data_IF_629043866320
#
_entry.id   IF_629043866320
#
_cell.length_a   1.000
_cell.length_b   1.000
_cell.length_c   1.000
_cell.angle_alpha   90.00
_cell.angle_beta   90.00
_cell.angle_gamma   90.00
#
_symmetry.space_group_name_H-M   'P 1'
#
loop_
_entity.id
_entity.type
_entity.pdbx_description
1 polymer ?
#
# COMPACT_ATOMS: atom_id res chain seq x y z
N UNK A 1 12.92 11.40 -6.77
CA UNK A 1 12.48 9.63 -6.21
C UNK A 1 11.35 10.41 -5.73
N UNK A 2 10.24 9.61 -5.84
CA UNK A 2 8.60 9.49 -5.63
C UNK A 2 8.33 8.47 -4.51
N UNK A 3 7.97 8.81 -2.89
CA UNK A 3 7.59 7.45 -2.44
C UNK A 3 6.21 7.72 -2.05
N UNK A 4 5.71 6.32 -2.55
CA UNK A 4 4.36 6.08 -2.52
C UNK A 4 4.03 5.04 -1.35
N UNK A 5 2.59 5.73 -0.98
CA UNK A 5 1.94 4.13 -0.21
C UNK A 5 0.67 3.82 -1.01
N UNK A 6 0.14 2.53 -0.85
CA UNK A 6 -1.36 2.15 -0.73
C UNK A 6 -1.42 0.73 -0.43
N UNK A 7 -2.92 0.33 0.28
CA UNK A 7 -3.54 -0.91 0.54
C UNK A 7 -4.72 -0.92 -0.37
N UNK A 8 -5.16 -2.25 -0.36
CA UNK A 8 -5.84 -2.98 -0.88
C UNK A 8 -5.87 -4.59 -0.48
N UNK A 9 -7.02 -5.21 -0.76
CA UNK A 9 -7.48 -6.43 -0.90
C UNK A 9 -7.30 -6.89 -2.56
N UNK A 10 -7.57 -8.29 -2.58
CA UNK A 10 -7.64 -9.00 -3.81
C UNK A 10 -9.28 -8.97 -4.58
N UNK A 11 -9.72 -8.35 -4.06
CA UNK A 11 -11.18 -7.69 -4.99
C UNK A 11 -10.77 -6.24 -5.44
N UNK A 12 -10.11 -5.69 -4.88
CA UNK A 12 -9.37 -4.52 -5.39
C UNK A 12 -8.05 -4.42 -6.57
N UNK A 13 -7.61 -5.88 -6.37
CA UNK A 13 -6.19 -5.71 -6.93
C UNK A 13 -6.01 -5.33 -8.32
N UNK A 14 -7.23 -5.36 -9.50
CA UNK A 14 -7.20 -5.20 -10.52
C UNK A 14 -6.65 -3.58 -10.60
N UNK A 15 -7.52 -2.77 -9.77
CA UNK A 15 -7.67 -1.57 -9.48
C UNK A 15 -6.18 -1.05 -8.99
N UNK A 16 -5.58 -1.39 -8.26
CA UNK A 16 -4.30 -1.34 -7.46
C UNK A 16 -3.43 -1.80 -8.74
N UNK A 17 -2.80 -3.15 -9.70
CA UNK A 17 -2.47 -3.07 -10.58
C UNK A 17 -2.38 -1.57 -11.91
N UNK A 18 -3.92 -1.06 -12.00
CA UNK A 18 -4.20 0.01 -12.94
C UNK A 18 -3.17 0.68 -12.33
N UNK A 19 -3.23 1.44 -11.38
CA UNK A 19 -2.73 2.40 -10.50
C UNK A 19 -0.86 2.57 -10.64
N UNK A 20 -0.31 0.96 -10.27
CA UNK A 20 0.49 0.65 -10.68
C UNK A 20 1.16 1.16 -11.66
N UNK A 21 0.72 0.92 -12.69
CA UNK A 21 0.93 0.85 -14.32
C UNK A 21 1.01 2.35 -15.09
N UNK A 22 -0.40 3.17 -14.31
CA UNK A 22 -0.62 4.44 -14.76
C UNK A 22 0.63 5.50 -13.92
N UNK A 23 1.39 4.75 -12.60
CA UNK A 23 2.23 5.40 -11.98
C UNK A 23 3.96 4.89 -13.26
N UNK A 24 4.30 3.70 -13.38
CA UNK A 24 4.93 3.58 -14.29
C UNK A 24 5.07 4.29 -15.21
N UNK A 25 4.10 5.11 -15.87
CA UNK A 25 4.14 5.36 -17.64
C UNK A 25 4.26 6.53 -17.07
N UNK A 26 4.03 7.45 -16.13
CA UNK A 26 3.59 8.92 -15.74
C UNK A 26 5.03 9.46 -14.93
N UNK A 27 5.45 8.48 -14.05
CA UNK A 27 6.41 9.08 -12.93
C UNK A 27 7.31 8.74 -13.29
N UNK A 28 8.69 9.51 -13.23
CA UNK A 28 9.82 8.93 -13.20
C UNK A 28 10.61 8.15 -12.26
N UNK A 29 11.50 8.36 -11.56
CA UNK A 29 11.59 7.69 -10.61
C UNK A 29 10.79 7.92 -9.19
N UNK A 30 10.53 6.37 -8.89
CA UNK A 30 9.33 6.20 -8.09
C UNK A 30 9.30 5.06 -6.90
N UNK A 31 9.09 4.42 -5.52
CA UNK A 31 9.01 3.24 -4.91
C UNK A 31 7.58 3.40 -4.10
N UNK A 32 7.16 2.06 -4.25
CA UNK A 32 5.76 1.60 -3.40
C UNK A 32 5.66 1.07 -2.98
N UNK A 33 5.18 1.29 -1.38
CA UNK A 33 4.54 -0.03 -0.52
C UNK A 33 3.10 -0.29 -0.92
N UNK A 34 3.04 -1.22 -1.18
CA UNK A 34 1.91 -1.69 -1.44
C UNK A 34 1.33 -3.00 0.35
N UNK A 35 0.47 -2.15 0.71
CA UNK A 35 -0.43 -3.28 1.82
C UNK A 35 -1.03 -4.48 1.22
N UNK A 36 -0.88 -5.51 1.49
CA UNK A 36 -2.05 -6.52 0.80
C UNK A 36 -2.35 -6.57 2.42
N UNK A 37 -3.98 -6.59 2.09
CA UNK A 37 -4.81 -6.21 3.00
C UNK A 37 -5.76 -7.98 3.09
N UNK A 38 -4.66 -9.06 2.24
CA UNK A 38 -5.58 -10.65 2.61
C UNK A 38 -4.04 -11.24 2.00
N UNK A 39 -4.43 -12.53 1.95
CA UNK A 39 -3.47 -13.83 2.03
C UNK A 39 -3.12 -13.82 0.43
N UNK A 40 -4.09 -13.87 -0.14
CA UNK A 40 -4.39 -13.76 -1.73
C UNK A 40 -3.34 -12.70 -2.48
N UNK A 41 -3.56 -11.48 -2.07
CA UNK A 41 -2.70 -10.54 -2.31
C UNK A 41 -1.37 -10.75 -2.52
N UNK A 42 -1.01 -10.89 -0.92
CA UNK A 42 0.36 -11.71 -0.51
C UNK A 42 0.99 -12.44 -1.45
N UNK A 43 -0.14 -13.07 -1.83
CA UNK A 43 0.44 -14.68 -2.99
C UNK A 43 0.32 -14.19 -4.30
N UNK A 44 -0.34 -13.05 -4.54
CA UNK A 44 -0.18 -12.20 -6.04
C UNK A 44 1.25 -11.92 -6.23
N UNK A 45 1.48 -11.43 -5.66
CA UNK A 45 3.00 -10.11 -5.16
C UNK A 45 3.81 -11.44 -5.17
N UNK A 46 3.99 -12.37 -4.82
CA UNK A 46 5.34 -13.32 -3.91
C UNK A 46 5.43 -14.07 -5.73
N UNK A 47 4.49 -14.43 -6.77
CA UNK A 47 4.11 -15.24 -7.70
C UNK A 47 4.66 -14.04 -8.83
N UNK A 48 4.39 -13.03 -8.54
CA UNK A 48 4.69 -11.67 -9.67
C UNK A 48 5.43 -11.07 -9.49
N UNK A 49 6.72 -10.40 -10.55
CA UNK A 49 7.72 -9.47 -10.24
C UNK A 49 7.04 -8.31 -10.38
N UNK A 50 7.33 -7.27 -9.67
CA UNK A 50 6.87 -5.58 -9.90
C UNK A 50 8.27 -5.05 -9.35
N UNK A 51 8.59 -4.45 -10.41
CA UNK A 51 9.80 -3.32 -10.33
C UNK A 51 9.86 -2.34 -9.66
N UNK A 52 10.29 -1.43 -8.11
CA UNK A 52 9.95 -0.26 -7.75
C UNK A 52 9.11 -1.01 -6.97
N UNK A 53 8.53 -2.24 -6.29
CA UNK A 53 7.48 -2.11 -5.46
C UNK A 53 7.82 -2.90 -3.91
N UNK A 54 7.86 -3.01 -2.89
CA UNK A 54 7.77 -3.32 -1.93
C UNK A 54 6.24 -3.44 -1.22
N UNK A 55 5.73 -5.24 -0.88
CA UNK A 55 4.48 -5.77 -0.09
C UNK A 55 5.06 -5.82 1.19
N UNK A 56 3.78 -5.01 1.82
CA UNK A 56 3.85 -5.39 3.26
C UNK A 56 2.39 -6.63 3.27
N UNK A 57 2.13 -7.23 4.61
CA UNK A 57 1.57 -8.16 4.78
C UNK A 57 0.92 -7.26 5.84
N UNK A 58 -0.51 -7.72 6.86
CA UNK A 58 -0.81 -7.09 7.97
C UNK A 58 0.03 -7.44 8.36
N UNK A 59 0.93 -8.90 8.95
CA UNK A 59 1.27 -9.26 9.81
C UNK A 59 2.42 -8.18 10.09
N UNK A 60 2.90 -7.44 9.11
CA UNK A 60 4.06 -6.51 9.45
C UNK A 60 4.11 -5.26 9.89
N UNK A 61 2.78 -5.04 9.65
CA UNK A 61 2.53 -3.46 10.31
C UNK A 61 1.07 -3.48 11.79
N UNK A 62 0.90 -4.53 12.34
CA UNK A 62 -0.58 -5.26 13.31
C UNK A 62 0.37 -4.69 14.70
N UNK A 63 0.36 -3.58 14.94
CA UNK A 63 0.71 -3.23 16.45
C UNK A 63 -0.41 -3.85 17.23
N UNK A 64 0.01 -3.50 18.83
CA UNK A 64 -1.58 -4.47 19.64
C UNK A 64 -2.50 -3.19 19.66
N UNK A 65 -1.88 -1.66 19.54
CA UNK A 65 -3.30 -0.62 18.97
C UNK A 65 -3.86 -1.11 17.37
N UNK A 66 -3.13 -1.31 16.76
CA UNK A 66 -4.28 -1.47 15.09
C UNK A 66 -4.42 -3.12 15.22
N UNK A 67 -4.58 -3.74 16.32
CA UNK A 67 -5.28 -4.97 16.65
C UNK A 67 -6.09 -4.94 17.38
N UNK A 68 -6.18 -3.84 18.23
CA UNK A 68 -7.60 -3.40 19.17
C UNK A 68 -8.76 -2.46 17.88
N UNK A 69 -8.20 -1.69 17.28
CA UNK A 69 -8.66 -1.42 15.96
C UNK A 69 -9.76 -2.89 15.35
N UNK A 70 -8.67 -3.86 14.65
CA UNK A 70 -9.39 -4.90 14.06
C UNK A 70 -10.28 -5.42 14.77
N UNK A 71 -10.38 -5.41 16.10
CA UNK A 71 -11.94 -6.10 17.31
C UNK A 71 -12.86 -5.23 17.18
N UNK A 72 -12.86 -4.40 17.04
CA UNK A 72 -13.63 -3.19 17.38
C UNK A 72 -14.01 -2.30 16.18
N UNK A 73 -13.69 -2.60 14.77
CA UNK A 73 -14.30 -2.06 13.51
C UNK A 73 -14.68 -2.71 12.55
N UNK A 74 -15.50 -2.41 11.85
CA UNK A 74 -15.97 -2.96 10.91
C UNK A 74 -14.94 -3.11 9.87
N UNK A 75 -14.62 -4.16 8.64
CA UNK A 75 -13.43 -4.19 7.55
C UNK A 75 -13.20 -2.99 6.99
N UNK A 76 -14.64 -2.26 6.37
CA UNK A 76 -13.93 -0.87 6.08
C UNK A 76 -13.47 0.60 7.27
N UNK A 77 -13.95 0.32 8.05
CA UNK A 77 -13.43 1.41 9.49
C UNK A 77 -11.89 0.87 9.21
N UNK A 78 -11.33 -0.61 9.48
CA UNK A 78 -10.02 -1.45 9.56
C UNK A 78 -9.19 -0.65 8.11
N UNK A 79 -9.93 -0.78 7.42
CA UNK A 79 -9.27 -0.24 5.99
C UNK A 79 -8.48 1.42 6.53
N UNK A 80 -9.81 2.05 6.35
CA UNK A 80 -9.47 3.63 6.83
C UNK A 80 -8.38 3.85 8.22
N UNK A 81 -8.90 2.73 9.23
CA UNK A 81 -7.83 2.95 10.02
C UNK A 81 -6.19 2.93 9.78
N UNK A 82 -5.56 2.17 8.75
CA UNK A 82 -4.76 1.57 7.88
C UNK A 82 -3.90 2.51 7.42
N UNK A 83 -5.01 3.92 6.59
CA UNK A 83 -4.35 4.10 5.82
C UNK A 83 -3.45 5.58 6.45
N UNK A 84 -3.43 5.88 7.71
CA UNK A 84 -2.30 6.74 8.45
C UNK A 84 -1.16 5.99 9.26
N UNK A 85 -1.37 4.82 8.80
CA UNK A 85 -0.67 3.52 10.08
C UNK A 85 0.26 3.25 9.21
N UNK A 86 -0.22 2.90 7.68
CA UNK A 86 0.86 2.24 6.12
C UNK A 86 2.12 3.89 6.38
N UNK A 87 1.81 4.72 6.12
CA UNK A 87 2.74 5.78 6.03
C UNK A 87 3.73 6.33 7.14
N UNK A 88 3.14 5.96 7.91
CA UNK A 88 3.69 6.35 9.61
C UNK A 88 4.65 5.00 9.38
N UNK A 89 3.89 3.58 9.61
CA UNK A 89 5.12 2.59 9.25
C UNK A 89 6.26 2.48 8.55
N UNK A 90 5.94 2.82 7.59
CA UNK A 90 7.26 3.39 6.09
C UNK A 90 8.07 3.88 6.33
N UNK A 91 7.78 5.81 6.90
CA UNK A 91 8.57 6.33 7.56
C UNK A 91 9.66 5.84 8.84
N UNK A 92 8.78 5.29 10.04
CA UNK A 92 9.59 4.85 10.80
C UNK A 92 10.72 3.88 10.78
N UNK A 93 10.43 3.25 10.02
CA UNK A 93 11.37 2.03 9.15
C UNK A 93 12.52 2.29 8.19
N UNK A 94 12.24 3.73 7.41
CA UNK A 94 13.31 4.25 6.92
C UNK A 94 13.46 5.62 6.74
N UNK A 95 14.75 5.79 7.68
CA UNK A 95 14.78 6.77 8.26
C UNK A 95 15.80 7.89 6.62
N UNK A 96 16.16 7.54 5.95
CA UNK A 96 15.94 8.04 4.32
C UNK A 96 15.51 8.67 4.07
N UNK A 97 13.42 8.52 4.23
CA UNK A 97 12.45 8.90 3.71
C UNK A 97 11.96 10.08 4.44
N UNK A 98 12.06 11.30 3.61
CA UNK A 98 11.46 12.18 4.71
C UNK A 98 10.18 13.10 4.11
N UNK A 99 9.76 12.11 3.38
CA UNK A 99 7.86 12.36 2.81
C UNK A 99 7.85 10.85 2.22
N UNK A 100 6.05 10.94 2.52
CA UNK A 100 5.72 9.96 1.67
C UNK A 100 4.44 10.00 1.41
N UNK A 101 3.68 9.84 -0.16
CA UNK A 101 2.29 10.12 -0.48
C UNK A 101 1.55 8.66 -0.22
N UNK A 102 0.30 8.67 0.82
CA UNK A 102 -0.41 7.98 0.29
C UNK A 102 -1.91 7.86 -1.28
N UNK A 103 -1.69 7.08 -1.26
CA UNK A 103 -2.49 7.04 -2.75
C UNK A 103 -3.90 5.72 -2.13
N UNK A 104 -5.19 6.22 -2.59
CA UNK A 104 -5.74 4.83 -2.50
C UNK A 104 -6.36 4.22 -4.11
N UNK A 105 -6.14 2.66 -4.39
CA UNK A 105 -5.82 2.05 -5.11
C UNK A 105 -6.65 2.27 -6.50
N UNK A 106 -7.90 3.02 -6.15
CA UNK A 106 -9.22 3.31 -7.36
C UNK A 106 -8.48 4.55 -8.39
N UNK A 107 -7.66 5.14 -8.01
CA UNK A 107 -6.76 6.21 -8.79
C UNK A 107 -6.27 5.16 -9.83
N UNK A 108 -6.20 6.46 -10.80
CA UNK A 108 -5.11 6.33 -12.18
C UNK A 108 -4.90 7.57 -12.44
N UNK A 109 -3.30 7.46 -12.66
CA UNK A 109 -2.74 8.99 -13.72
C UNK A 109 -2.75 8.98 -15.05
N UNK A 110 -2.43 9.78 -15.65
CA UNK A 110 -3.16 10.56 -16.84
C UNK A 110 -1.65 11.64 -17.11
N UNK A 111 -1.59 11.55 -18.49
CA UNK A 111 -0.41 12.40 -18.47
C UNK A 111 -0.89 13.87 -18.78
N UNK A 112 0.05 14.89 -18.31
CA UNK A 112 -0.36 16.48 -18.30
C UNK A 112 -0.48 16.71 -19.82
#
# INVERSE_FOLDING_TARGET
>A
MKYLCTLFDFNYLPLGISLYESIRLHFGDFHLWVLAMDDKTCTFFKENSFDHVTVLSLSDIESEDVLVAKGNRTWQEYCWTLSPVLPSYVLAKNRGIDHITYLDSDIYFFPM
#
